data_IF_750359666519
#
_entry.id   IF_750359666519
#
_cell.length_a   1.000
_cell.length_b   1.000
_cell.length_c   1.000
_cell.angle_alpha   90.00
_cell.angle_beta   90.00
_cell.angle_gamma   90.00
#
_symmetry.space_group_name_H-M   'P 1'
#
loop_
_entity.id
_entity.type
_entity.pdbx_description
1 polymer ?
#
# COMPACT_ATOMS: atom_id res chain seq x y z
N UNK A 1 -36.45 -34.97 11.12
CA UNK A 1 -35.05 -34.49 9.93
C UNK A 1 -34.34 -35.78 10.45
N UNK A 2 -33.67 -36.44 10.03
CA UNK A 2 -32.70 -38.05 10.44
C UNK A 2 -31.07 -37.39 10.52
N UNK A 3 -30.79 -37.98 11.74
CA UNK A 3 -29.15 -38.22 12.19
C UNK A 3 -27.96 -37.62 10.75
N UNK A 4 -28.80 -38.69 9.86
CA UNK A 4 -27.90 -39.06 8.79
C UNK A 4 -28.20 -37.55 7.88
N UNK A 5 -29.10 -36.96 7.60
CA UNK A 5 -29.37 -35.76 7.30
C UNK A 5 -28.59 -34.67 7.86
N UNK A 6 -28.58 -34.73 9.12
CA UNK A 6 -27.95 -33.10 9.46
C UNK A 6 -26.69 -33.54 9.51
N UNK A 7 -26.06 -35.16 9.34
CA UNK A 7 -24.42 -35.06 9.50
C UNK A 7 -23.58 -34.59 7.72
N UNK A 8 -24.57 -35.21 7.13
CA UNK A 8 -24.59 -34.77 5.91
C UNK A 8 -24.25 -33.69 5.30
N UNK A 9 -25.35 -32.80 5.63
CA UNK A 9 -25.29 -30.80 6.05
C UNK A 9 -23.89 -30.15 6.43
N UNK A 10 -23.47 -30.68 7.88
CA UNK A 10 -22.37 -30.46 8.46
C UNK A 10 -21.07 -30.98 8.16
N UNK A 11 -20.80 -31.76 7.09
CA UNK A 11 -19.82 -32.08 6.14
C UNK A 11 -19.72 -31.46 5.14
N UNK A 12 -20.93 -30.47 4.54
CA UNK A 12 -21.15 -30.31 2.89
C UNK A 12 -20.17 -28.71 3.98
N UNK A 13 -21.11 -28.33 4.80
CA UNK A 13 -20.39 -27.13 5.42
C UNK A 13 -18.65 -26.90 5.82
N UNK A 14 -18.54 -27.74 6.36
CA UNK A 14 -16.74 -28.24 6.06
C UNK A 14 -16.00 -28.13 5.07
N UNK A 15 -16.30 -28.78 4.10
CA UNK A 15 -16.13 -29.30 2.60
C UNK A 15 -15.46 -27.57 1.93
N UNK A 16 -17.02 -26.65 2.31
CA UNK A 16 -16.99 -25.34 1.21
C UNK A 16 -16.00 -24.30 2.67
N UNK A 17 -15.97 -24.55 4.12
CA UNK A 17 -15.31 -23.41 4.59
C UNK A 17 -14.04 -23.67 5.67
N UNK A 18 -13.44 -25.36 4.70
CA UNK A 18 -11.79 -25.44 5.16
C UNK A 18 -11.14 -24.65 3.81
N UNK A 19 -11.83 -24.56 2.77
CA UNK A 19 -10.79 -24.17 1.70
C UNK A 19 -11.04 -22.79 1.36
N UNK A 20 -12.06 -21.98 2.14
CA UNK A 20 -11.73 -20.84 2.47
C UNK A 20 -11.15 -20.13 3.59
N UNK A 21 -10.75 -21.04 4.86
CA UNK A 21 -9.98 -20.77 5.52
C UNK A 21 -8.01 -20.97 4.88
N UNK A 22 -7.86 -22.05 4.44
CA UNK A 22 -6.73 -22.21 3.55
C UNK A 22 -6.35 -20.97 3.00
N UNK A 23 -6.97 -20.78 1.70
CA UNK A 23 -7.01 -19.68 1.31
C UNK A 23 -6.57 -18.25 1.80
N UNK A 24 -7.62 -18.23 2.60
CA UNK A 24 -6.99 -16.84 3.03
C UNK A 24 -5.42 -16.92 3.38
N UNK A 25 -4.88 -18.06 4.54
CA UNK A 25 -3.28 -18.65 5.27
C UNK A 25 -2.73 -18.04 4.45
N UNK A 26 -2.87 -19.25 3.33
CA UNK A 26 -1.39 -19.07 2.17
C UNK A 26 -1.34 -17.57 1.63
N UNK A 27 -1.88 -17.04 1.51
CA UNK A 27 -1.92 -15.27 1.08
C UNK A 27 -1.07 -14.76 2.22
N UNK A 28 -1.15 -14.91 3.24
CA UNK A 28 0.14 -14.51 4.55
C UNK A 28 1.16 -15.22 4.34
N UNK A 29 1.40 -16.25 4.25
CA UNK A 29 2.74 -17.37 3.65
C UNK A 29 3.70 -17.14 2.69
N UNK A 30 2.60 -16.32 1.45
CA UNK A 30 3.40 -16.36 0.24
C UNK A 30 3.86 -14.50 0.02
N UNK A 31 3.36 -13.75 0.90
CA UNK A 31 3.99 -12.51 1.44
C UNK A 31 5.35 -12.43 1.59
N UNK A 32 6.28 -11.43 0.30
CA UNK A 32 7.67 -11.27 0.61
C UNK A 32 7.89 -10.69 2.07
N UNK A 33 9.61 -10.26 2.54
CA UNK A 33 9.05 -9.37 3.90
C UNK A 33 8.26 -7.54 3.74
N UNK A 34 8.21 -7.43 2.60
CA UNK A 34 7.16 -6.29 2.78
C UNK A 34 5.95 -6.54 3.20
N UNK A 35 4.95 -7.81 2.61
CA UNK A 35 3.95 -8.10 2.62
C UNK A 35 4.10 -8.21 4.43
N UNK A 36 4.51 -9.71 4.88
CA UNK A 36 4.35 -9.61 6.25
C UNK A 36 4.45 -8.39 7.45
N UNK A 37 5.79 -7.12 6.99
CA UNK A 37 5.44 -5.93 7.86
C UNK A 37 4.30 -5.10 7.69
N UNK A 38 3.92 -5.21 6.39
CA UNK A 38 2.55 -4.33 6.25
C UNK A 38 1.39 -5.29 6.70
N UNK A 39 0.83 -6.48 6.73
CA UNK A 39 0.01 -7.03 7.52
C UNK A 39 0.32 -7.42 9.11
N UNK A 40 1.50 -6.68 9.62
CA UNK A 40 1.69 -6.86 10.91
C UNK A 40 1.06 -5.48 11.25
N UNK A 41 1.50 -4.67 10.71
CA UNK A 41 1.36 -2.97 10.82
C UNK A 41 0.10 -2.64 10.83
N UNK A 42 -0.68 -3.09 9.79
CA UNK A 42 -2.30 -2.90 9.57
C UNK A 42 -2.93 -3.71 10.30
N UNK A 43 -2.72 -5.40 11.20
CA UNK A 43 -2.97 -5.72 12.13
C UNK A 43 -3.05 -4.68 13.52
N UNK A 44 -2.03 -4.37 13.91
CA UNK A 44 -1.54 -3.65 14.70
C UNK A 44 -2.57 -2.47 15.30
N UNK A 45 -2.90 -1.67 14.03
CA UNK A 45 -3.46 -0.70 13.87
C UNK A 45 -4.82 -0.77 13.80
N UNK A 46 -5.35 -2.15 13.72
CA UNK A 46 -6.88 -2.77 13.58
C UNK A 46 -7.49 -1.92 12.16
N UNK A 47 -6.71 -1.91 11.40
CA UNK A 47 -6.95 -1.09 10.19
C UNK A 47 -7.69 -2.51 8.66
N UNK A 48 -8.53 -2.61 8.43
CA UNK A 48 -9.06 -3.40 7.74
C UNK A 48 -8.34 -2.72 5.49
N UNK A 49 -7.27 -3.14 5.16
CA UNK A 49 -7.18 -2.30 4.03
C UNK A 49 -8.16 -3.30 3.03
N UNK A 50 -9.11 -2.16 2.16
CA UNK A 50 -9.69 -2.78 0.83
C UNK A 50 -8.73 -2.68 -0.30
N UNK A 51 -7.74 -2.09 -0.47
CA UNK A 51 -6.91 -1.97 -1.50
C UNK A 51 -5.76 -1.88 -0.89
N UNK A 52 -4.78 -2.43 -1.30
CA UNK A 52 -3.51 -2.98 -0.98
C UNK A 52 -2.95 -3.18 -2.27
N UNK A 53 -1.57 -2.35 -2.27
CA UNK A 53 -0.29 -2.23 -3.55
C UNK A 53 0.64 -2.82 -2.53
N UNK A 54 1.62 -3.85 -2.88
CA UNK A 54 2.90 -4.16 -2.60
C UNK A 54 3.42 -4.82 -3.40
N UNK A 55 4.72 -4.15 -4.14
CA UNK A 55 5.75 -3.69 -4.74
C UNK A 55 7.54 -3.86 -4.31
N UNK A 56 8.20 -4.67 -4.84
CA UNK A 56 9.62 -4.72 -4.72
C UNK A 56 10.41 -5.77 -3.60
N UNK A 57 9.20 -5.87 -3.21
CA UNK A 57 9.49 -6.95 -2.02
C UNK A 57 9.77 -5.87 -0.91
N UNK A 58 9.89 -4.32 -1.15
CA UNK A 58 10.51 -3.09 -0.37
C UNK A 58 9.26 -2.54 0.54
N UNK A 59 8.12 -2.08 -0.23
CA UNK A 59 7.36 -0.85 0.14
C UNK A 59 5.74 -1.84 -0.23
N UNK A 60 5.04 -0.92 0.85
CA UNK A 60 3.68 -1.42 0.91
C UNK A 60 2.64 -0.39 1.15
N UNK A 61 1.65 -0.33 0.75
CA UNK A 61 0.95 0.92 0.49
C UNK A 61 -0.77 0.28 0.45
N UNK A 62 -1.75 0.40 1.44
CA UNK A 62 -3.15 0.25 1.89
C UNK A 62 -3.75 1.28 2.51
N UNK A 63 -4.87 1.14 2.10
CA UNK A 63 -6.17 1.95 2.40
C UNK A 63 -7.34 1.42 2.69
N UNK A 64 -7.73 1.51 3.67
CA UNK A 64 -9.08 1.06 4.64
C UNK A 64 -10.20 2.67 3.86
N UNK A 65 -10.88 1.87 3.19
CA UNK A 65 -12.31 3.25 3.20
C UNK A 65 -13.13 3.18 4.10
N UNK A 66 -13.38 2.20 5.08
CA UNK A 66 -14.48 2.48 6.29
C UNK A 66 -13.89 3.52 7.36
N UNK A 67 -12.96 3.65 7.65
CA UNK A 67 -11.94 4.57 8.55
C UNK A 67 -11.01 5.68 7.35
N UNK A 68 -11.05 5.39 6.25
CA UNK A 68 -10.25 6.24 5.92
C UNK A 68 -8.84 6.86 6.03
N UNK A 69 -8.58 5.42 6.25
CA UNK A 69 -6.91 5.73 6.52
C UNK A 69 -6.08 5.29 5.14
N UNK A 70 -5.18 5.77 5.05
CA UNK A 70 -4.08 4.88 4.68
C UNK A 70 -2.98 4.57 5.53
N UNK A 71 -2.27 3.55 5.20
CA UNK A 71 -1.20 2.93 5.90
C UNK A 71 -0.22 2.85 4.52
N UNK A 72 1.07 3.26 5.15
CA UNK A 72 2.03 2.67 4.31
C UNK A 72 3.52 2.11 5.23
N UNK A 73 4.13 1.48 4.67
CA UNK A 73 5.50 0.95 5.12
C UNK A 73 6.47 1.11 4.32
N UNK A 74 7.61 0.52 3.94
CA UNK A 74 8.93 0.92 3.67
C UNK A 74 10.27 0.21 4.36
N UNK A 75 10.43 -1.09 4.28
CA UNK A 75 11.00 -2.08 4.35
C UNK A 75 12.63 -1.90 5.12
N UNK A 76 13.09 -0.85 4.18
CA UNK A 76 14.75 -0.69 3.52
C UNK A 76 15.15 0.89 4.31
N UNK A 77 13.57 1.44 4.80
CA UNK A 77 14.52 2.75 5.77
C UNK A 77 13.55 2.49 7.49
N UNK A 78 12.56 1.22 7.42
CA UNK A 78 12.23 0.87 8.57
C UNK A 78 11.05 2.15 8.96
N UNK A 79 10.41 2.49 7.77
CA UNK A 79 9.10 3.71 7.94
C UNK A 79 8.11 2.94 8.00
N UNK A 80 6.64 3.44 8.98
CA UNK A 80 5.69 2.90 8.97
C UNK A 80 4.91 4.20 9.14
N UNK A 81 3.91 4.40 8.34
CA UNK A 81 2.73 5.53 8.88
C UNK A 81 1.30 5.02 8.24
N UNK A 82 0.73 6.00 9.17
CA UNK A 82 -1.02 6.19 8.87
C UNK A 82 -1.40 7.40 8.84
N UNK A 83 -2.10 7.29 8.09
CA UNK A 83 -2.67 8.70 7.81
C UNK A 83 -4.18 8.77 7.87
N UNK A 84 -4.81 9.50 7.97
CA UNK A 84 -6.04 9.99 8.27
C UNK A 84 -6.29 10.99 7.14
N UNK A 85 -7.05 10.36 5.92
CA UNK A 85 -7.28 11.14 4.66
C UNK A 85 -8.36 12.51 5.32
N UNK A 86 -8.99 12.51 6.28
CA UNK A 86 -10.33 13.27 6.26
C UNK A 86 -9.54 14.66 6.73
N UNK A 87 -8.57 14.93 7.54
CA UNK A 87 -7.84 16.21 7.80
C UNK A 87 -6.53 16.52 7.02
N UNK A 88 -6.57 15.38 5.54
CA UNK A 88 -5.76 16.14 4.40
C UNK A 88 -6.40 17.23 3.24
N UNK A 89 -5.66 17.73 2.92
CA UNK A 89 -6.42 18.65 1.66
C UNK A 89 -6.21 18.27 0.28
N UNK A 90 -4.68 18.17 0.04
CA UNK A 90 -4.05 17.71 -0.95
C UNK A 90 -3.65 17.00 -1.28
N UNK A 91 -3.14 15.83 -2.66
CA UNK A 91 -2.25 14.99 -2.85
C UNK A 91 -1.37 15.31 -4.61
N UNK A 92 -0.14 15.19 -4.13
CA UNK A 92 0.27 15.15 -5.06
C UNK A 92 1.81 13.98 -5.84
N UNK A 93 2.12 13.40 -7.02
CA UNK A 93 3.01 13.13 -7.81
C UNK A 93 4.02 13.92 -7.79
N UNK A 94 5.22 13.38 -6.94
CA UNK A 94 6.22 14.34 -6.93
C UNK A 94 7.52 13.43 -7.15
N UNK A 95 8.22 14.19 -8.21
CA UNK A 95 8.80 13.14 -9.03
C UNK A 95 11.12 14.12 -8.85
N UNK A 96 11.84 13.84 -8.32
CA UNK A 96 12.96 14.44 -8.36
C UNK A 96 13.91 14.08 -9.34
N UNK A 97 14.09 14.54 -10.35
CA UNK A 97 14.93 14.51 -11.54
C UNK A 97 16.62 14.93 -11.93
N UNK A 98 17.82 14.56 -11.99
CA UNK A 98 19.09 15.03 -12.08
C UNK A 98 19.06 14.84 -13.42
N UNK A 99 19.59 15.87 -13.86
CA UNK A 99 19.99 16.26 -15.17
C UNK A 99 21.47 16.21 -15.27
N UNK A 100 22.38 15.29 -15.71
CA UNK A 100 23.16 15.05 -15.83
C UNK A 100 23.62 15.47 -17.59
N UNK A 101 24.65 16.71 -17.43
CA UNK A 101 24.75 17.47 -18.58
C UNK A 101 26.51 17.25 -19.37
N UNK A 102 26.20 15.99 -20.39
CA UNK A 102 27.89 15.90 -20.84
C UNK A 102 27.84 15.93 -22.17
N UNK A 103 28.80 16.36 -22.69
CA UNK A 103 29.10 16.87 -23.69
C UNK A 103 28.06 17.44 -24.91
N UNK A 104 26.92 18.14 -24.38
CA UNK A 104 26.16 18.88 -25.23
C UNK A 104 24.38 17.65 -25.17
N UNK A 105 24.61 16.59 -24.65
CA UNK A 105 23.46 16.26 -24.28
C UNK A 105 23.11 15.98 -22.78
N UNK A 106 21.85 16.33 -22.30
CA UNK A 106 21.10 16.24 -21.57
C UNK A 106 20.90 14.89 -21.20
N UNK A 107 21.22 14.31 -20.17
CA UNK A 107 20.16 12.85 -19.78
C UNK A 107 19.43 13.41 -18.73
N UNK A 108 18.37 13.22 -18.38
CA UNK A 108 17.65 13.68 -17.27
C UNK A 108 17.35 11.94 -16.72
N UNK A 109 17.56 11.74 -15.56
CA UNK A 109 17.34 10.61 -14.71
C UNK A 109 16.20 11.33 -13.71
N UNK A 110 15.21 10.37 -13.53
CA UNK A 110 14.06 10.54 -12.41
C UNK A 110 15.17 9.67 -10.68
N UNK A 111 15.42 10.31 -10.17
CA UNK A 111 16.09 9.36 -8.55
C UNK A 111 14.88 9.27 -7.64
N UNK A 112 13.75 9.74 -7.52
CA UNK A 112 12.86 9.89 -6.68
C UNK A 112 11.88 9.72 -7.09
N UNK A 113 10.38 9.08 -6.96
CA UNK A 113 9.21 9.19 -6.85
C UNK A 113 8.48 9.27 -5.47
N UNK A 114 8.09 9.89 -5.37
CA UNK A 114 6.92 10.37 -4.11
C UNK A 114 5.33 10.89 -4.14
N UNK A 115 4.58 10.57 -3.44
CA UNK A 115 3.60 10.84 -3.01
C UNK A 115 3.35 11.83 -1.97
N UNK A 116 2.93 13.13 -2.33
CA UNK A 116 2.99 14.49 -1.50
C UNK A 116 1.71 14.41 -1.21
N UNK A 117 1.14 14.11 0.30
CA UNK A 117 -0.02 14.47 1.26
C UNK A 117 -0.07 15.66 2.06
N UNK A 118 -0.70 16.46 1.60
CA UNK A 118 -0.76 18.15 2.38
C UNK A 118 -1.61 17.99 3.48
N UNK A 119 -1.27 18.25 5.02
CA UNK A 119 -2.29 18.10 5.66
C UNK A 119 -3.06 19.60 5.98
N UNK A 120 -4.58 19.53 6.21
CA UNK A 120 -5.27 20.91 6.23
C UNK A 120 -4.60 21.90 7.30
N UNK A 121 -4.05 21.24 8.68
CA UNK A 121 -3.50 22.05 9.33
C UNK A 121 -1.79 22.40 8.50
N UNK A 122 -2.50 24.12 9.21
CA UNK A 122 -0.58 24.95 8.64
C UNK A 122 0.63 24.41 9.26
N UNK A 123 -0.05 23.42 10.39
CA UNK A 123 1.24 23.20 11.75
C UNK A 123 1.69 22.11 11.56
N UNK A 124 1.15 20.80 10.11
CA UNK A 124 1.64 19.68 10.18
C UNK A 124 2.49 19.46 8.72
N UNK A 125 3.64 18.85 9.01
CA UNK A 125 4.12 19.03 7.75
C UNK A 125 3.26 17.77 6.85
N UNK A 126 3.61 17.77 5.03
CA UNK A 126 3.80 17.00 4.76
C UNK A 126 4.15 15.61 4.95
N UNK A 127 3.21 14.29 4.49
CA UNK A 127 3.51 13.16 4.66
C UNK A 127 3.78 13.25 3.17
N UNK A 128 5.17 12.72 3.10
CA UNK A 128 5.99 12.03 2.00
C UNK A 128 5.90 10.64 1.97
N UNK A 129 5.53 9.81 0.98
CA UNK A 129 5.20 8.64 0.48
C UNK A 129 6.52 8.34 -0.38
N UNK A 130 7.11 7.60 -0.15
CA UNK A 130 8.71 6.88 -0.93
C UNK A 130 7.75 5.88 -1.88
N UNK A 131 7.97 5.71 -3.34
CA UNK A 131 7.08 5.17 -4.47
C UNK A 131 8.81 4.70 -4.83
N UNK A 132 9.22 5.44 -5.40
CA UNK A 132 10.75 4.65 -5.77
C UNK A 132 12.07 5.36 -5.28
N UNK A 133 13.14 4.74 -5.46
CA UNK A 133 14.32 5.44 -5.09
C UNK A 133 15.50 4.71 -6.20
N UNK A 134 16.04 5.60 -6.74
CA UNK A 134 16.97 4.93 -7.89
C UNK A 134 18.28 4.23 -7.16
N UNK A 135 18.85 4.83 -5.98
CA UNK A 135 19.44 4.11 -5.97
C UNK A 135 19.66 2.12 -5.26
N UNK A 136 18.17 2.19 -5.37
CA UNK A 136 17.60 0.84 -4.87
C UNK A 136 17.19 -0.37 -6.04
N UNK A 137 16.70 0.43 -6.55
CA UNK A 137 16.09 -0.46 -7.72
C UNK A 137 16.19 0.33 -9.33
N UNK A 138 15.60 -0.34 -10.18
CA UNK A 138 15.26 0.80 -11.27
C UNK A 138 13.78 0.97 -11.67
N UNK A 139 13.29 1.85 -12.64
CA UNK A 139 12.23 2.21 -12.19
C UNK A 139 11.33 1.20 -13.34
N UNK A 140 9.87 0.83 -12.79
CA UNK A 140 9.07 0.01 -13.57
C UNK A 140 8.02 0.25 -12.57
N UNK A 141 6.48 0.78 -13.57
CA UNK A 141 5.75 0.84 -12.90
C UNK A 141 5.29 1.66 -12.02
N UNK A 142 6.02 2.54 -11.32
CA UNK A 142 6.32 3.43 -9.88
C UNK A 142 5.64 4.45 -10.47
N UNK A 143 5.70 4.87 -11.62
CA UNK A 143 4.52 6.08 -12.13
C UNK A 143 3.23 5.76 -12.01
N UNK A 144 2.90 4.58 -12.41
CA UNK A 144 1.68 4.71 -13.06
C UNK A 144 0.96 4.10 -11.67
N UNK A 145 1.42 3.45 -10.53
CA UNK A 145 1.23 3.20 -8.97
C UNK A 145 0.99 4.45 -8.43
N UNK A 146 1.92 6.23 -8.66
CA UNK A 146 1.53 7.06 -7.84
C UNK A 146 0.46 7.46 -8.60
N UNK A 147 0.03 7.23 -9.99
CA UNK A 147 -1.23 7.80 -10.65
C UNK A 147 -2.86 6.95 -9.49
N UNK A 148 -2.00 5.98 -9.51
CA UNK A 148 -3.46 5.38 -9.23
C UNK A 148 -3.38 5.46 -7.49
N UNK A 149 -2.56 5.64 -7.21
CA UNK A 149 -2.90 5.82 -5.62
C UNK A 149 -3.28 7.63 -5.80
N UNK A 150 -2.49 8.54 -6.28
CA UNK A 150 -2.81 10.14 -6.32
C UNK A 150 -4.62 10.12 -6.48
N UNK A 151 -4.83 8.78 -7.52
CA UNK A 151 -6.44 9.48 -7.48
C UNK A 151 -7.59 8.85 -6.34
N UNK A 152 -7.04 7.43 -5.92
CA UNK A 152 -7.85 7.14 -4.72
C UNK A 152 -7.61 7.75 -3.40
N UNK A 153 -6.39 8.75 -3.14
CA UNK A 153 -6.53 9.41 -2.01
C UNK A 153 -7.26 10.53 -2.54
N UNK A 154 -6.87 11.52 -3.32
CA UNK A 154 -7.59 12.55 -3.98
C UNK A 154 -9.15 12.78 -4.03
N UNK A 155 -9.76 11.09 -3.67
CA UNK A 155 -11.14 10.84 -4.10
C UNK A 155 -11.55 10.72 -1.95
N UNK A 156 -11.12 10.34 -1.54
CA UNK A 156 -11.04 10.48 -0.19
C UNK A 156 -10.60 11.82 1.08
N UNK A 157 -10.16 12.43 0.03
CA UNK A 157 -9.28 13.62 0.81
C UNK A 157 -10.91 14.91 1.00
N UNK A 158 -11.14 15.31 2.27
CA UNK A 158 -11.70 16.30 2.62
C UNK A 158 -12.57 16.04 4.00
#
# INVERSE_FOLDING_TARGET
MDYNTLALLLLIILIIFIPYLIFKKEKINSEGTAGKLFNAYAERLEVNCDIVDIWRDTYGIGFDSKKKTLIYVNVVSNVQSCIGLEDCKEVYLHQSEQTNTNFGKNKVKIEFVYLKIIPDSIHEEAYNIELYNHNLHGLDGELQLGQKWKKIIATHIG
#
